data_IF_481698982903
#
_entry.id   IF_481698982903
#
_cell.length_a   1.000
_cell.length_b   1.000
_cell.length_c   1.000
_cell.angle_alpha   90.00
_cell.angle_beta   90.00
_cell.angle_gamma   90.00
#
_symmetry.space_group_name_H-M   'P 1'
#
loop_
_entity.id
_entity.type
_entity.pdbx_description
1 polymer ?
#
# COMPACT_ATOMS: atom_id res chain seq x y z
N UNK A 1 -10.21 24.15 6.47
CA UNK A 1 -8.87 22.59 6.44
C UNK A 1 -7.76 23.59 7.19
N UNK A 2 -6.86 22.55 8.37
CA UNK A 2 -5.94 23.84 9.18
C UNK A 2 -4.97 23.59 7.59
N UNK A 3 -3.82 24.56 7.82
CA UNK A 3 -2.83 24.87 6.93
C UNK A 3 -1.71 23.69 7.52
N UNK A 4 -1.45 23.08 8.42
CA UNK A 4 -0.64 21.95 8.86
C UNK A 4 -0.87 20.57 8.36
N UNK A 5 -2.21 20.21 7.64
CA UNK A 5 -2.62 19.49 6.87
C UNK A 5 -2.97 19.62 5.18
N UNK A 6 -2.93 20.59 4.68
CA UNK A 6 -3.48 20.48 3.69
C UNK A 6 -2.69 20.31 2.53
N UNK A 7 -1.10 20.53 2.80
CA UNK A 7 0.19 19.96 2.25
C UNK A 7 -0.17 18.06 1.86
N UNK A 8 -1.01 17.49 2.35
CA UNK A 8 -1.17 16.49 2.36
C UNK A 8 -2.50 15.52 1.62
N UNK A 9 -2.97 16.72 1.20
CA UNK A 9 -4.37 16.65 0.12
C UNK A 9 -3.87 15.60 -1.18
N UNK A 10 -4.38 14.80 -1.97
CA UNK A 10 -4.17 14.64 -3.04
C UNK A 10 -5.17 15.36 -3.78
N UNK A 11 -4.53 16.41 -4.58
CA UNK A 11 -5.04 17.76 -5.64
C UNK A 11 -5.78 16.83 -6.83
N UNK A 12 -4.84 16.15 -7.44
CA UNK A 12 -5.10 15.52 -8.93
C UNK A 12 -5.73 13.90 -8.73
N UNK A 13 -6.95 13.82 -9.86
CA UNK A 13 -7.36 12.89 -9.45
C UNK A 13 -6.70 11.31 -9.83
N UNK A 14 -6.46 10.10 -9.03
CA UNK A 14 -5.27 9.34 -9.47
C UNK A 14 -5.54 8.43 -10.50
N UNK A 15 -5.40 7.45 -10.78
CA UNK A 15 -6.37 6.97 -11.63
C UNK A 15 -6.29 5.73 -11.04
N UNK A 16 -7.55 5.05 -10.42
CA UNK A 16 -7.68 3.73 -9.99
C UNK A 16 -9.08 3.06 -10.37
N UNK A 17 -8.91 1.68 -10.60
CA UNK A 17 -9.55 1.34 -11.00
C UNK A 17 -10.42 0.56 -10.03
N UNK A 18 -11.44 0.03 -10.12
CA UNK A 18 -12.55 -0.35 -9.12
C UNK A 18 -12.77 -1.93 -9.33
N UNK A 19 -11.93 -3.14 -8.54
CA UNK A 19 -12.53 -4.41 -9.37
C UNK A 19 -13.45 -5.24 -8.56
N UNK A 20 -13.66 -4.55 -7.78
CA UNK A 20 -15.12 -5.17 -6.78
C UNK A 20 -15.89 -4.13 -6.08
N UNK A 21 -16.41 -4.04 -5.01
CA UNK A 21 -17.22 -3.14 -4.32
C UNK A 21 -16.12 -2.70 -3.31
N UNK A 22 -14.91 -2.64 -3.30
CA UNK A 22 -14.25 -2.07 -2.32
C UNK A 22 -14.28 -0.29 -1.98
N UNK A 23 -14.29 0.65 -3.16
CA UNK A 23 -14.73 1.48 -3.27
C UNK A 23 -16.05 1.58 -2.43
N UNK A 24 -17.47 1.24 -2.48
CA UNK A 24 -18.57 0.79 -1.49
C UNK A 24 -18.06 0.99 0.13
N UNK A 25 -17.66 -0.26 0.25
CA UNK A 25 -17.13 -0.86 1.85
C UNK A 25 -16.26 0.46 2.35
N UNK A 26 -15.71 1.03 2.02
CA UNK A 26 -14.60 1.74 2.46
C UNK A 26 -15.20 3.03 2.30
N UNK A 27 -16.41 3.25 1.79
CA UNK A 27 -17.04 4.87 2.47
C UNK A 27 -17.77 4.44 3.35
N UNK A 28 -18.26 3.16 3.14
CA UNK A 28 -19.34 2.71 4.20
C UNK A 28 -18.53 2.73 5.69
N UNK A 29 -17.33 2.14 5.56
CA UNK A 29 -16.59 1.85 7.28
C UNK A 29 -15.85 3.39 7.61
N UNK A 30 -16.04 4.67 5.99
CA UNK A 30 -15.45 5.85 6.72
C UNK A 30 -16.47 6.47 7.22
N UNK A 31 -18.29 6.15 6.58
CA UNK A 31 -18.92 7.24 7.31
C UNK A 31 -18.98 6.07 9.06
N UNK A 32 -18.50 5.30 9.00
CA UNK A 32 -18.51 5.22 10.71
C UNK A 32 -17.50 4.96 11.21
N UNK A 33 -16.35 5.68 10.61
CA UNK A 33 -14.87 5.95 11.18
C UNK A 33 -14.20 4.61 11.88
N UNK A 34 -15.04 3.38 11.16
CA UNK A 34 -14.27 2.09 11.35
C UNK A 34 -12.77 1.84 10.93
N UNK A 35 -12.04 1.57 12.13
CA UNK A 35 -10.68 1.39 11.03
C UNK A 35 -10.59 0.27 10.09
N UNK A 36 -9.94 0.53 9.38
CA UNK A 36 -9.29 -0.56 8.30
C UNK A 36 -8.35 -1.35 7.95
N UNK A 37 -8.13 -2.52 7.29
CA UNK A 37 -6.53 -3.29 7.24
C UNK A 37 -7.12 -3.39 5.98
N UNK A 38 -5.82 -3.47 4.86
CA UNK A 38 -5.90 -3.45 3.36
C UNK A 38 -5.05 -4.65 3.40
N UNK A 39 -5.34 -5.41 2.99
CA UNK A 39 -4.71 -6.98 3.01
C UNK A 39 -4.24 -7.16 1.35
N UNK A 40 -3.23 -7.95 1.01
CA UNK A 40 -3.08 -8.51 -0.29
C UNK A 40 -1.41 -8.27 -0.88
N UNK A 41 -1.17 -8.95 -2.00
CA UNK A 41 -0.14 -9.15 -2.25
C UNK A 41 0.75 -7.84 -2.17
N UNK A 42 1.77 -7.74 -2.63
CA UNK A 42 2.49 -5.99 -3.56
C UNK A 42 2.29 -6.20 -4.41
N UNK A 43 2.26 -5.00 -4.84
CA UNK A 43 2.03 -4.14 -5.78
C UNK A 43 0.64 -4.56 -6.59
N UNK A 44 -0.51 -4.90 -6.05
CA UNK A 44 -1.92 -4.94 -6.30
C UNK A 44 -2.77 -3.60 -6.30
N UNK A 45 -2.17 -2.47 -6.26
CA UNK A 45 -2.97 -1.35 -5.96
C UNK A 45 -3.47 -0.67 -4.69
N UNK A 46 -3.00 -1.44 -2.99
CA UNK A 46 -3.55 -0.81 -2.05
C UNK A 46 -3.28 0.66 -1.93
N UNK A 47 -1.72 0.95 -2.09
CA UNK A 47 -1.65 2.63 -1.84
C UNK A 47 -2.08 3.38 -3.08
N UNK A 48 -2.58 3.41 -3.87
CA UNK A 48 -3.20 3.84 -4.89
C UNK A 48 -4.57 3.85 -4.85
N UNK A 49 -5.31 3.15 -4.54
CA UNK A 49 -6.58 2.98 -3.91
C UNK A 49 -6.87 3.72 -2.42
N UNK A 50 -5.84 3.86 -1.56
CA UNK A 50 -5.51 5.05 -0.47
C UNK A 50 -5.65 6.39 -1.25
N UNK A 51 -5.18 6.66 -2.28
CA UNK A 51 -4.70 7.75 -2.88
C UNK A 51 -6.15 8.08 -3.36
N UNK A 52 -6.48 7.34 -3.93
CA UNK A 52 -8.11 7.36 -4.71
C UNK A 52 -8.99 7.79 -3.47
N UNK A 53 -9.27 7.15 -2.56
CA UNK A 53 -10.36 7.11 -1.58
C UNK A 53 -10.51 8.60 -0.88
N UNK A 54 -8.60 9.09 -0.54
CA UNK A 54 -8.45 10.27 -0.15
C UNK A 54 -8.98 11.11 -0.64
N UNK A 55 -8.25 11.81 -2.14
CA UNK A 55 -9.16 12.09 -3.06
C UNK A 55 -10.56 12.31 -3.09
N UNK A 56 -11.28 11.24 -3.15
CA UNK A 56 -12.68 11.24 -3.08
C UNK A 56 -13.25 11.46 -2.53
N UNK A 57 -12.76 11.73 -1.29
CA UNK A 57 -13.43 11.77 -0.09
C UNK A 57 -12.89 13.28 0.41
N UNK A 58 -12.54 14.16 0.04
CA UNK A 58 -11.69 14.98 0.21
C UNK A 58 -10.98 15.26 1.38
N UNK A 59 -10.21 14.14 2.12
CA UNK A 59 -9.90 14.04 3.07
C UNK A 59 -8.18 14.25 2.88
N UNK A 60 -6.99 14.54 3.55
CA UNK A 60 -5.22 14.45 3.44
C UNK A 60 -5.49 13.19 3.51
N UNK A 61 -4.50 12.97 3.24
CA UNK A 61 -3.72 11.13 3.14
C UNK A 61 -2.13 11.56 3.47
N UNK A 62 -2.28 10.82 5.36
CA UNK A 62 -0.80 11.07 5.72
C UNK A 62 -0.25 9.79 5.64
N UNK A 63 0.38 9.15 4.48
CA UNK A 63 1.11 8.00 4.75
C UNK A 63 2.39 7.66 4.98
N UNK A 64 2.70 6.47 5.61
CA UNK A 64 3.37 6.93 6.28
C UNK A 64 4.34 4.70 6.09
N UNK A 65 5.49 4.89 5.78
CA UNK A 65 5.81 3.58 5.17
C UNK A 65 6.81 2.81 6.77
N UNK A 66 5.97 1.34 6.64
CA UNK A 66 6.53 1.37 8.41
C UNK A 66 8.01 0.41 7.92
N UNK A 67 8.95 0.40 9.04
CA UNK A 67 10.32 -0.71 8.80
C UNK A 67 10.59 -0.65 10.52
N UNK A 68 11.59 -1.36 10.47
CA UNK A 68 12.18 -2.21 11.88
C UNK A 68 12.32 -1.06 12.57
N UNK A 69 13.43 0.29 11.90
CA UNK A 69 13.63 1.10 12.60
C UNK A 69 12.67 1.97 13.18
N UNK A 70 11.55 2.25 13.08
CA UNK A 70 10.29 3.03 13.29
C UNK A 70 10.05 3.04 14.56
N UNK A 71 10.21 4.27 15.65
CA UNK A 71 9.64 4.28 16.70
C UNK A 71 8.38 4.34 16.99
N UNK A 72 7.60 4.31 18.04
CA UNK A 72 6.38 5.41 18.76
C UNK A 72 6.48 6.52 18.45
N UNK A 73 8.29 7.15 18.88
CA UNK A 73 8.24 8.61 18.96
C UNK A 73 8.08 9.40 17.74
N UNK A 74 8.43 8.45 16.33
CA UNK A 74 8.70 9.15 14.78
C UNK A 74 6.89 8.95 14.33
N UNK A 75 5.87 7.99 15.13
CA UNK A 75 4.53 7.78 14.94
C UNK A 75 3.59 8.92 15.38
N UNK A 76 4.28 9.78 17.24
CA UNK A 76 2.98 10.20 17.84
C UNK A 76 3.95 11.81 18.12
N UNK A 77 5.35 12.00 17.85
CA UNK A 77 6.17 12.97 18.12
C UNK A 77 7.26 12.97 18.92
N UNK A 78 8.11 13.99 18.77
CA UNK A 78 8.79 14.46 19.64
C UNK A 78 9.59 15.62 20.09
N UNK A 79 10.13 15.55 21.46
CA UNK A 79 11.30 17.32 21.06
C UNK A 79 12.01 17.19 20.40
N UNK A 80 12.41 18.32 19.77
CA UNK A 80 13.44 18.63 19.13
C UNK A 80 14.03 19.72 19.52
N UNK A 81 15.36 20.07 19.73
CA UNK A 81 16.33 21.02 19.75
C UNK A 81 16.23 21.78 18.90
N UNK A 82 15.92 23.45 18.81
CA UNK A 82 15.87 24.40 17.76
C UNK A 82 17.10 25.48 18.80
N UNK A 83 17.52 26.48 18.14
CA UNK A 83 17.89 27.66 18.68
C UNK A 83 17.65 28.53 19.42
N UNK A 84 16.27 28.53 19.51
CA UNK A 84 15.50 29.20 20.73
C UNK A 84 15.09 27.92 21.93
N UNK A 85 15.34 26.75 22.13
CA UNK A 85 15.27 26.04 23.11
C UNK A 85 14.57 24.58 22.44
N UNK A 86 13.71 23.80 23.42
CA UNK A 86 13.38 22.43 22.70
C UNK A 86 11.62 22.81 22.77
N UNK A 87 11.79 22.63 21.89
CA UNK A 87 10.10 22.61 21.08
C UNK A 87 9.27 21.28 20.60
N UNK A 88 8.01 20.71 21.13
CA UNK A 88 7.58 19.52 20.69
C UNK A 88 7.38 19.52 19.33
N UNK A 89 7.23 18.29 18.33
CA UNK A 89 6.86 18.22 16.99
C UNK A 89 5.96 17.16 16.51
N UNK A 90 5.20 17.31 16.69
CA UNK A 90 3.58 16.30 16.27
C UNK A 90 4.21 15.53 15.43
N UNK A 91 4.07 14.38 15.56
CA UNK A 91 3.98 12.98 14.46
C UNK A 91 3.16 13.05 13.55
N UNK A 92 3.29 12.22 12.35
CA UNK A 92 1.82 12.43 11.16
C UNK A 92 1.15 11.45 12.02
N UNK A 93 1.26 10.63 12.69
CA UNK A 93 0.23 9.79 13.39
C UNK A 93 -0.91 11.27 14.35
N UNK A 94 -0.62 11.91 14.95
CA UNK A 94 -0.53 13.06 16.23
C UNK A 94 -1.24 14.04 14.96
N UNK A 95 -0.70 14.68 13.86
CA UNK A 95 -1.12 15.77 12.83
C UNK A 95 -1.98 15.34 12.15
N UNK A 96 -2.38 13.84 12.21
CA UNK A 96 -4.22 13.63 11.40
C UNK A 96 -5.25 13.01 12.38
N UNK A 97 -4.67 12.81 13.63
CA UNK A 97 -5.39 12.63 14.73
C UNK A 97 -5.95 13.97 15.35
N UNK A 98 -5.30 15.15 15.20
CA UNK A 98 -5.47 16.07 15.66
C UNK A 98 -6.70 17.21 14.80
N UNK A 99 -6.14 17.02 13.51
CA UNK A 99 -6.78 17.98 12.42
C UNK A 99 -8.01 17.03 11.37
N UNK A 100 -8.17 15.82 11.39
CA UNK A 100 -8.60 15.17 11.11
C UNK A 100 -8.16 14.79 9.32
N UNK A 101 -7.70 13.76 9.18
CA UNK A 101 -7.18 13.05 8.06
C UNK A 101 -7.16 11.61 8.33
N UNK A 102 -7.23 10.77 6.79
CA UNK A 102 -6.79 9.27 6.97
C UNK A 102 -5.46 9.71 7.22
N UNK A 103 -4.96 8.40 8.70
CA UNK A 103 -3.39 7.89 8.68
C UNK A 103 -3.35 6.96 8.00
N UNK A 104 -2.48 6.74 7.03
CA UNK A 104 -1.80 5.24 6.31
C UNK A 104 -0.93 4.74 6.79
N UNK A 105 -1.05 3.77 7.66
CA UNK A 105 0.28 2.55 7.88
C UNK A 105 0.47 1.67 6.71
N UNK A 106 1.32 2.07 6.11
CA UNK A 106 2.04 1.12 4.99
C UNK A 106 3.04 0.02 5.61
N UNK A 107 2.42 -1.54 5.44
CA UNK A 107 3.54 -2.35 5.46
C UNK A 107 3.52 -2.40 7.27
N UNK A 108 2.42 -2.42 7.84
CA UNK A 108 2.46 -1.90 9.29
C UNK A 108 3.00 -3.06 10.28
N UNK A 109 2.98 -4.76 9.78
CA UNK A 109 3.91 -5.38 10.37
C UNK A 109 5.40 -5.35 10.40
N UNK A 110 6.19 -4.84 9.04
CA UNK A 110 7.58 -4.31 9.34
C UNK A 110 8.09 -3.48 10.20
N UNK A 111 6.71 -2.78 11.39
CA UNK A 111 6.99 -1.58 12.70
C UNK A 111 7.22 -2.83 13.51
N UNK A 112 7.98 -2.25 14.50
CA UNK A 112 7.85 -3.10 15.47
C UNK A 112 6.94 -3.20 16.73
N UNK A 113 6.55 -4.04 17.52
CA UNK A 113 5.15 -4.68 18.26
C UNK A 113 4.85 -3.57 18.75
N UNK A 114 5.95 -2.48 19.66
CA UNK A 114 5.64 -1.87 20.73
C UNK A 114 5.09 -0.33 20.06
N UNK A 115 5.65 -0.18 18.51
CA UNK A 115 5.11 0.93 17.75
C UNK A 115 3.97 0.85 17.43
N UNK A 116 3.08 -0.70 17.33
CA UNK A 116 2.06 -1.11 16.52
C UNK A 116 0.72 -1.12 17.38
N UNK A 117 1.25 -1.00 18.81
CA UNK A 117 0.18 -1.40 20.07
C UNK A 117 -0.11 0.59 20.39
N UNK A 118 0.27 1.37 19.93
CA UNK A 118 0.35 3.08 19.61
C UNK A 118 -1.20 3.17 19.41
N UNK A 119 -1.58 2.00 18.28
CA UNK A 119 -3.26 2.77 17.38
C UNK A 119 -3.91 2.42 19.02
N UNK A 120 -3.91 1.23 19.04
CA UNK A 120 -4.72 0.82 20.01
C UNK A 120 -5.86 1.67 20.64
N UNK A 121 -5.48 3.23 21.32
CA UNK A 121 -6.73 3.76 21.94
C UNK A 121 -7.51 4.33 20.38
N UNK A 122 -6.99 4.67 19.40
CA UNK A 122 -7.40 5.18 18.49
C UNK A 122 -8.55 4.45 17.48
N UNK A 123 -8.47 3.04 18.25
CA UNK A 123 -9.53 1.76 17.56
C UNK A 123 -10.34 1.57 18.16
N UNK A 124 -10.59 2.42 19.37
CA UNK A 124 -11.76 1.60 20.77
C UNK A 124 -12.62 3.32 20.54
N UNK A 125 -13.93 2.71 20.94
CA UNK A 125 -14.99 3.87 21.20
C UNK A 125 -14.33 5.08 21.55
N UNK A 126 -13.21 5.22 22.02
CA UNK A 126 -12.47 6.81 23.10
C UNK A 126 -12.07 7.26 22.36
N UNK A 127 -11.91 6.87 21.05
CA UNK A 127 -10.30 7.68 20.04
C UNK A 127 -9.52 8.60 20.36
N UNK A 128 -8.39 8.23 21.06
CA UNK A 128 -8.26 8.91 22.02
C UNK A 128 -6.22 8.75 21.23
N UNK A 129 -5.31 9.34 21.73
CA UNK A 129 -4.22 9.75 21.62
C UNK A 129 -3.35 9.55 22.30
N UNK A 130 -2.35 9.34 23.55
CA UNK A 130 -2.24 9.48 24.54
C UNK A 130 -0.51 10.24 24.05
N UNK A 131 0.10 11.39 24.46
CA UNK A 131 0.93 11.96 24.24
C UNK A 131 1.88 11.84 25.26
N UNK A 132 2.49 10.74 26.01
CA UNK A 132 2.90 11.06 27.44
C UNK A 132 4.06 11.53 28.18
N UNK A 133 5.14 11.68 26.66
CA UNK A 133 6.35 12.41 26.89
C UNK A 133 6.04 14.10 26.49
N UNK A 134 4.49 14.77 26.11
CA UNK A 134 3.78 16.02 26.31
C UNK A 134 3.14 16.44 27.67
N UNK A 135 2.64 15.28 27.89
CA UNK A 135 2.15 14.62 28.98
C UNK A 135 0.23 15.39 28.86
N UNK A 136 -0.27 15.12 27.22
CA UNK A 136 -0.98 15.41 27.02
C UNK A 136 -1.92 14.44 26.47
N UNK A 137 -3.36 14.28 26.41
CA UNK A 137 -4.15 13.35 25.88
C UNK A 137 -4.97 14.00 24.23
N UNK A 138 -4.53 13.13 23.31
CA UNK A 138 -5.44 13.76 22.24
C UNK A 138 -6.71 13.18 21.85
N UNK A 139 -8.03 14.24 22.15
CA UNK A 139 -8.84 13.43 21.42
C UNK A 139 -9.13 13.54 19.51
N UNK A 140 -8.98 12.80 19.02
CA UNK A 140 -8.88 12.39 17.70
C UNK A 140 -10.01 13.30 17.03
N UNK A 141 -9.96 14.37 16.28
CA UNK A 141 -11.17 14.39 15.17
C UNK A 141 -12.08 13.82 14.47
N UNK A 142 -13.30 14.31 14.79
CA UNK A 142 -14.41 13.44 14.10
C UNK A 142 -13.96 12.55 12.59
N UNK A 143 -13.40 13.89 12.18
CA UNK A 143 -12.94 12.93 10.44
C UNK A 143 -11.46 12.38 10.57
N UNK A 144 -11.16 12.25 11.52
CA UNK A 144 -9.54 11.11 11.44
C UNK A 144 -10.38 9.94 11.27
N UNK A 145 -9.64 8.88 10.18
CA UNK A 145 -9.33 7.71 10.04
C UNK A 145 -7.91 7.18 9.99
N UNK A 146 -8.22 5.77 11.19
CA UNK A 146 -6.66 4.90 10.49
C UNK A 146 -6.82 3.90 9.42
N UNK A 147 -6.07 3.61 8.79
CA UNK A 147 -5.75 2.22 7.84
C UNK A 147 -4.98 2.07 8.03
N UNK A 148 -4.77 0.61 7.95
CA UNK A 148 -3.05 -0.06 7.85
C UNK A 148 -2.75 -1.05 6.86
N UNK A 149 -2.06 -1.05 6.20
CA UNK A 149 -1.70 -2.31 5.09
C UNK A 149 -0.70 -3.20 5.49
N UNK A 150 -1.10 -4.81 4.50
CA UNK A 150 -0.18 -5.88 4.79
C UNK A 150 -0.30 -6.69 3.83
N UNK A 151 1.15 -7.39 3.64
CA UNK A 151 1.38 -8.32 2.50
C UNK A 151 0.68 -9.58 3.53
N UNK A 152 -0.16 -10.43 3.20
CA UNK A 152 -0.31 -11.76 3.91
C UNK A 152 0.55 -12.57 3.72
N UNK A 153 1.29 -13.43 4.28
CA UNK A 153 2.16 -14.66 3.57
C UNK A 153 3.85 -14.55 2.95
N UNK A 154 4.29 -13.13 3.22
CA UNK A 154 5.25 -12.44 2.97
C UNK A 154 5.89 -12.26 4.18
N UNK A 155 5.62 -12.23 5.21
CA UNK A 155 6.61 -12.49 6.35
C UNK A 155 6.68 -13.64 6.80
N UNK A 156 8.07 -13.80 7.75
CA UNK A 156 7.85 -14.89 8.37
C UNK A 156 6.90 -14.89 9.61
N UNK A 157 6.09 -16.67 10.20
CA UNK A 157 5.44 -16.06 11.03
C UNK A 157 5.73 -15.32 12.57
N UNK A 158 6.49 -14.98 12.36
CA UNK A 158 7.10 -13.96 13.81
C UNK A 158 6.50 -12.71 13.48
N UNK A 159 6.21 -12.29 12.43
CA UNK A 159 5.66 -10.93 12.01
C UNK A 159 4.57 -10.50 11.34
N UNK A 160 3.53 -11.26 12.00
CA UNK A 160 2.20 -11.49 11.51
C UNK A 160 1.39 -10.50 12.80
N UNK A 161 0.24 -9.25 12.14
CA UNK A 161 -0.69 -8.58 13.20
C UNK A 161 -0.70 -9.73 14.32
N UNK A 162 -0.79 -9.57 15.61
CA UNK A 162 -1.62 -9.71 16.54
C UNK A 162 -3.21 -9.72 16.09
N UNK A 163 -3.80 -10.91 16.84
CA UNK A 163 -5.21 -11.34 16.97
C UNK A 163 -5.62 -10.21 17.10
N UNK A 164 -5.21 -9.77 18.62
CA UNK A 164 -5.60 -8.27 19.02
C UNK A 164 -6.02 -6.94 18.38
N UNK A 165 -4.51 -6.96 17.79
CA UNK A 165 -4.88 -5.93 16.60
C UNK A 165 -5.77 -6.16 15.61
N UNK A 166 -5.83 -7.81 15.11
CA UNK A 166 -6.69 -7.54 13.70
C UNK A 166 -8.24 -7.84 14.32
N UNK A 167 -8.53 -8.14 15.30
CA UNK A 167 -10.17 -7.58 16.00
C UNK A 167 -10.33 -6.24 15.91
N UNK A 168 -9.96 -5.38 16.00
CA UNK A 168 -10.52 -3.75 15.88
C UNK A 168 -10.32 -3.14 15.07
N UNK A 169 -10.13 -3.94 13.35
CA UNK A 169 -10.44 -3.46 12.32
C UNK A 169 -11.74 -4.49 11.20
N UNK A 170 -11.90 -3.25 10.71
CA UNK A 170 -12.73 -4.40 9.40
C UNK A 170 -11.67 -4.31 8.01
N UNK A 171 -11.93 -5.63 7.63
CA UNK A 171 -10.96 -5.91 6.35
C UNK A 171 -11.35 -5.33 4.93
N UNK A 172 -10.37 -5.13 3.98
CA UNK A 172 -10.34 -5.42 2.51
C UNK A 172 -9.34 -5.76 1.91
N UNK A 173 -9.76 -7.68 1.44
CA UNK A 173 -8.71 -7.85 0.55
C UNK A 173 -8.66 -7.74 -1.05
N UNK A 174 -7.68 -7.83 -1.10
CA UNK A 174 -7.38 -7.02 -2.37
C UNK A 174 -6.29 -8.51 -2.95
N UNK A 175 -6.65 -8.60 -4.03
CA UNK A 175 -6.01 -9.64 -5.18
C UNK A 175 -5.40 -9.03 -6.26
N UNK A 176 -4.39 -9.74 -7.20
CA UNK A 176 -3.97 -8.95 -8.35
C UNK A 176 -5.71 -9.14 -8.90
N UNK A 177 -6.23 -8.05 -9.89
CA UNK A 177 -7.21 -8.22 -10.98
C UNK A 177 -6.92 -9.32 -12.05
N UNK A 178 -8.80 -9.59 -12.02
CA UNK A 178 -8.63 -10.49 -13.38
C UNK A 178 -7.92 -9.88 -14.40
N UNK A 179 -8.02 -10.54 -15.28
CA UNK A 179 -6.92 -10.79 -16.54
C UNK A 179 -7.42 -9.58 -17.44
N UNK A 180 -8.81 -9.26 -17.88
CA UNK A 180 -9.57 -7.70 -18.71
C UNK A 180 -9.02 -6.89 -17.50
N UNK A 181 -9.43 -6.73 -16.77
CA UNK A 181 -9.25 -5.12 -15.83
C UNK A 181 -7.99 -5.08 -15.53
N UNK A 182 -7.15 -6.33 -15.48
CA UNK A 182 -5.82 -5.99 -15.38
C UNK A 182 -4.95 -5.21 -16.76
N UNK A 183 -5.28 -5.82 -17.80
CA UNK A 183 -5.33 -5.21 -19.31
C UNK A 183 -5.69 -3.70 -19.09
N UNK A 184 -6.35 -3.48 -18.57
CA UNK A 184 -7.27 -2.31 -18.86
C UNK A 184 -6.20 -1.31 -17.82
N UNK A 185 -5.67 -1.81 -16.91
CA UNK A 185 -4.81 -0.78 -16.08
C UNK A 185 -3.29 -0.68 -16.75
N UNK A 186 -3.07 -1.76 -16.80
CA UNK A 186 -1.73 -2.19 -17.74
C UNK A 186 -1.66 -0.89 -18.90
N UNK A 187 -2.44 -0.98 -19.96
CA UNK A 187 -2.59 0.00 -20.50
C UNK A 187 -2.79 0.98 -20.68
N UNK A 188 -3.48 1.58 -19.53
CA UNK A 188 -3.63 2.71 -19.41
C UNK A 188 -2.30 3.48 -18.12
N UNK A 189 -1.96 2.69 -17.86
CA UNK A 189 -0.63 3.28 -16.86
C UNK A 189 0.27 2.89 -17.54
N UNK A 190 0.87 2.48 -18.46
CA UNK A 190 2.23 2.16 -19.57
C UNK A 190 1.82 2.58 -20.82
N UNK A 191 0.67 3.23 -21.22
CA UNK A 191 0.84 3.78 -22.60
C UNK A 191 1.09 2.29 -23.73
N UNK A 192 1.05 1.54 -23.19
CA UNK A 192 1.33 0.67 -24.12
C UNK A 192 -0.38 -0.04 -25.21
N UNK A 193 -0.46 -0.73 -26.14
CA UNK A 193 -2.12 -1.13 -26.92
C UNK A 193 -2.05 -2.05 -26.32
N UNK A 194 -3.50 -2.85 -25.68
CA UNK A 194 -4.16 -3.44 -25.07
C UNK A 194 -3.96 -5.07 -25.78
N UNK A 195 -3.27 -4.96 -26.86
CA UNK A 195 -2.52 -6.43 -27.60
C UNK A 195 -1.04 -6.81 -26.02
N UNK A 196 -0.78 -5.83 -26.36
CA UNK A 196 0.80 -5.96 -25.85
C UNK A 196 0.67 -6.24 -23.85
N UNK A 197 -0.52 -5.21 -23.41
CA UNK A 197 -1.20 -5.85 -22.01
C UNK A 197 -1.48 -6.91 -21.61
N UNK A 198 -2.56 -7.15 -23.02
CA UNK A 198 -2.85 -8.19 -22.60
C UNK A 198 -1.70 -9.77 -22.83
N UNK A 199 -0.68 -9.89 -23.16
CA UNK A 199 0.26 -10.50 -23.29
C UNK A 199 1.46 -10.15 -22.23
N UNK A 200 1.41 -9.30 -21.49
CA UNK A 200 2.02 -8.80 -20.67
C UNK A 200 1.18 -9.71 -19.54
N UNK A 201 0.02 -9.37 -18.89
CA UNK A 201 -0.55 -10.14 -18.19
C UNK A 201 -1.15 -11.48 -18.21
N UNK A 202 -0.80 -11.82 -19.75
CA UNK A 202 -0.89 -13.14 -19.56
C UNK A 202 0.62 -14.05 -18.80
N UNK A 203 1.58 -13.93 -19.49
CA UNK A 203 2.45 -13.91 -18.73
C UNK A 203 2.89 -13.68 -17.31
N UNK A 204 1.96 -12.94 -16.48
CA UNK A 204 2.15 -12.73 -14.87
C UNK A 204 1.07 -13.94 -14.34
N UNK A 205 -0.18 -13.83 -15.14
CA UNK A 205 -0.69 -15.16 -14.67
C UNK A 205 -0.25 -16.37 -14.77
N UNK A 206 0.48 -16.74 -15.50
CA UNK A 206 1.26 -17.84 -15.53
C UNK A 206 2.50 -18.15 -14.38
N UNK A 207 3.00 -16.96 -13.89
CA UNK A 207 4.01 -16.81 -12.87
C UNK A 207 3.32 -17.04 -11.41
N UNK A 208 2.10 -16.63 -11.49
CA UNK A 208 1.59 -16.58 -10.21
C UNK A 208 0.72 -18.01 -9.99
N UNK A 209 0.95 -18.56 -10.84
CA UNK A 209 0.74 -20.10 -10.61
C UNK A 209 1.99 -21.02 -10.26
N UNK A 210 2.97 -20.23 -10.59
CA UNK A 210 4.05 -20.83 -9.74
C UNK A 210 4.18 -20.59 -8.29
N UNK A 211 3.58 -20.46 -7.58
CA UNK A 211 3.28 -19.74 -6.44
C UNK A 211 3.68 -21.05 -5.75
N UNK A 212 4.15 -21.14 -4.43
CA UNK A 212 4.76 -22.34 -3.87
C UNK A 212 5.44 -23.47 -4.62
N UNK A 213 5.42 -23.05 -6.19
CA UNK A 213 6.15 -24.26 -6.74
C UNK A 213 7.79 -23.41 -7.41
N UNK A 214 8.51 -22.83 -6.99
CA UNK A 214 9.57 -22.35 -6.96
C UNK A 214 9.67 -20.82 -7.00
N UNK A 215 8.53 -20.55 -7.73
CA UNK A 215 8.56 -18.89 -7.38
C UNK A 215 7.98 -18.10 -5.22
N UNK A 216 8.56 -17.76 -4.34
CA UNK A 216 7.88 -17.25 -3.34
C UNK A 216 6.32 -16.67 -3.61
N UNK A 217 6.52 -15.53 -4.97
CA UNK A 217 5.42 -14.87 -5.02
C UNK A 217 5.26 -14.66 -6.50
N UNK A 218 4.68 -14.45 -7.07
CA UNK A 218 4.38 -13.94 -8.57
C UNK A 218 4.51 -12.80 -9.28
N UNK A 219 4.40 -12.68 -10.40
CA UNK A 219 4.72 -11.55 -10.90
C UNK A 219 3.67 -9.91 -10.77
N UNK A 220 3.61 -9.16 -10.15
CA UNK A 220 3.10 -8.13 -9.65
C UNK A 220 2.27 -7.28 -10.42
N UNK A 221 1.20 -6.54 -10.46
CA UNK A 221 0.83 -5.58 -11.53
C UNK A 221 1.64 -4.44 -11.72
N UNK A 222 2.33 -3.84 -10.79
CA UNK A 222 3.81 -3.04 -10.96
C UNK A 222 4.64 -3.52 -11.53
N UNK A 223 5.05 -4.84 -11.87
CA UNK A 223 6.15 -5.12 -12.39
C UNK A 223 6.24 -5.10 -14.35
N UNK A 224 3.87 -5.79 -13.95
CA UNK A 224 3.68 -5.22 -15.74
C UNK A 224 3.77 -4.03 -16.19
N UNK A 225 3.14 -2.70 -15.54
CA UNK A 225 3.38 -1.36 -15.63
C UNK A 225 5.02 -1.18 -15.91
N UNK A 226 6.03 -1.71 -15.23
CA UNK A 226 7.46 -1.42 -15.32
C UNK A 226 7.83 -1.65 -16.94
N UNK A 227 7.30 -3.38 -17.31
CA UNK A 227 7.68 -3.59 -18.10
C UNK A 227 7.08 -3.21 -19.84
N UNK A 228 5.64 -2.51 -19.12
CA UNK A 228 4.84 -1.77 -20.04
C UNK A 228 5.80 -0.73 -20.86
N UNK A 229 6.52 -0.26 -19.55
CA UNK A 229 6.52 1.33 -19.98
C UNK A 229 7.93 1.25 -20.62
N UNK A 230 8.89 0.58 -20.03
CA UNK A 230 9.63 0.19 -21.48
C UNK A 230 9.69 -0.29 -22.69
N UNK A 231 8.98 -1.12 -22.90
CA UNK A 231 8.36 -1.00 -24.31
C UNK A 231 7.31 -0.10 -24.77
N UNK A 232 6.68 0.96 -24.50
CA UNK A 232 6.66 2.36 -24.67
C UNK A 232 7.39 3.07 -24.98
N UNK A 233 8.55 3.42 -24.04
CA UNK A 233 10.03 3.83 -24.83
C UNK A 233 11.01 3.08 -25.73
N UNK A 234 10.07 1.78 -26.24
CA UNK A 234 10.88 1.13 -27.61
C UNK A 234 12.08 0.08 -27.19
N UNK A 235 11.78 -0.23 -26.02
CA UNK A 235 12.72 -1.26 -25.75
C UNK A 235 11.83 -2.51 -26.16
N UNK A 236 12.76 -3.69 -26.94
CA UNK A 236 12.14 -5.02 -27.16
C UNK A 236 11.60 -5.64 -26.07
N UNK A 237 10.07 -6.31 -26.15
CA UNK A 237 9.51 -6.72 -25.21
C UNK A 237 10.64 -7.32 -24.25
N UNK A 238 11.05 -8.69 -25.14
CA UNK A 238 11.68 -9.91 -24.45
C UNK A 238 12.63 -9.01 -23.29
N UNK A 239 13.56 -8.17 -23.50
CA UNK A 239 14.57 -7.48 -22.75
C UNK A 239 13.91 -6.45 -21.53
N UNK A 240 12.23 -5.85 -21.93
CA UNK A 240 11.53 -5.12 -21.15
C UNK A 240 11.11 -6.17 -19.94
N UNK A 241 10.52 -7.10 -20.56
CA UNK A 241 10.07 -8.36 -19.59
C UNK A 241 11.43 -8.93 -18.59
N UNK A 242 12.08 -9.17 -19.62
CA UNK A 242 13.36 -10.41 -18.73
C UNK A 242 13.72 -8.98 -17.60
N UNK A 243 13.48 -7.76 -17.80
CA UNK A 243 14.44 -6.77 -16.84
C UNK A 243 13.53 -6.66 -15.98
N UNK A 244 12.10 -6.17 -16.05
CA UNK A 244 10.98 -5.84 -15.19
C UNK A 244 10.33 -7.01 -14.41
N UNK A 245 10.11 -8.76 -15.14
CA UNK A 245 9.39 -9.31 -14.58
C UNK A 245 9.92 -10.12 -13.99
N UNK A 246 11.22 -10.84 -15.22
CA UNK A 246 12.02 -12.23 -14.27
C UNK A 246 13.37 -12.15 -13.29
N UNK A 247 14.26 -11.57 -14.05
CA UNK A 247 15.29 -11.07 -12.75
C UNK A 247 15.24 -10.41 -11.44
N UNK A 248 13.83 -9.46 -11.16
CA UNK A 248 14.18 -8.81 -9.91
C UNK A 248 13.00 -10.06 -9.37
N UNK A 249 12.22 -11.24 -9.81
CA UNK A 249 11.56 -12.03 -8.90
C UNK A 249 12.06 -13.41 -8.65
N UNK A 250 13.49 -13.39 -8.99
CA UNK A 250 13.85 -15.11 -8.85
C UNK A 250 15.44 -15.25 -9.16
N UNK A 251 16.67 -15.26 -8.23
CA UNK A 251 17.86 -15.81 -8.31
C UNK A 251 18.68 -17.00 -9.06
N UNK A 252 17.15 -18.15 -9.33
CA UNK A 252 17.22 -19.27 -9.42
C UNK A 252 17.03 -19.67 -11.06
N UNK A 253 18.07 -20.33 -11.50
CA UNK A 253 17.88 -19.92 -12.54
C UNK A 253 17.08 -20.99 -13.68
N UNK A 254 16.63 -21.95 -12.90
CA UNK A 254 15.36 -22.86 -13.57
C UNK A 254 14.37 -22.00 -13.60
N UNK A 255 13.89 -20.98 -12.59
CA UNK A 255 13.26 -20.54 -12.64
C UNK A 255 12.91 -18.92 -13.50
N UNK A 256 14.49 -18.74 -13.77
CA UNK A 256 14.48 -17.59 -14.45
C UNK A 256 14.01 -18.18 -16.06
N UNK A 257 14.70 -19.30 -16.68
CA UNK A 257 14.29 -19.84 -17.55
C UNK A 257 12.98 -20.51 -17.82
N UNK A 258 12.30 -20.55 -17.14
CA UNK A 258 10.63 -20.73 -16.99
C UNK A 258 10.44 -19.69 -17.08
N UNK A 259 10.59 -18.74 -16.72
CA UNK A 259 9.71 -17.11 -16.92
C UNK A 259 10.49 -17.04 -18.27
N UNK A 260 11.46 -16.92 -18.81
CA UNK A 260 11.98 -16.37 -19.74
C UNK A 260 10.99 -17.44 -21.14
N UNK A 261 10.55 -18.72 -20.71
CA UNK A 261 9.78 -19.63 -21.66
C UNK A 261 8.64 -18.86 -22.19
N UNK A 262 7.99 -18.45 -20.57
CA UNK A 262 6.77 -17.73 -20.70
C UNK A 262 6.92 -16.40 -21.77
N UNK A 263 7.71 -15.63 -21.41
CA UNK A 263 7.94 -14.35 -22.73
C UNK A 263 8.21 -14.78 -23.71
N UNK A 264 8.85 -16.03 -24.10
CA UNK A 264 9.14 -16.11 -25.66
C UNK A 264 7.44 -17.07 -25.83
N UNK A 265 6.98 -17.30 -25.27
CA UNK A 265 5.46 -18.04 -25.62
C UNK A 265 4.51 -16.67 -26.45
N UNK A 266 4.64 -15.76 -25.83
CA UNK A 266 3.45 -14.31 -26.06
C UNK A 266 4.22 -13.70 -26.86
N UNK A 267 6.07 -13.51 -26.74
CA UNK A 267 6.73 -12.53 -27.56
C UNK A 267 7.00 -12.85 -28.72
N UNK A 268 7.04 -14.43 -29.01
CA UNK A 268 8.19 -14.76 -29.72
C UNK A 268 9.75 -15.08 -29.82
N UNK A 269 10.36 -15.91 -30.45
CA UNK A 269 11.91 -15.55 -30.28
C UNK A 269 12.60 -14.42 -30.83
#
# INVERSE_FOLDING_TARGET
MNEQIRGYLVEAKPYYKPVANEVELFRAAYGRRMPMILKGPTGCGKTRFMEFMAWSLNKPLITLACNEDMTASDLVGRYLLDADGTRWHDGPLTVAARHGGICYLDEVVEARQDTTVIIHPLTDDRRILPLDKRGELVHAHPDFQLVVSYNPGYQSATKDLKQSTKQRFGAIEFHYPKQAEETAIVAHESGVGDDIAAKLVGIAHRSRGLRGRGLEEGISTRMLIHAGLLIADGIKPREACALAMAKPITDDEDMTQALNGFIEAYFGP
#
